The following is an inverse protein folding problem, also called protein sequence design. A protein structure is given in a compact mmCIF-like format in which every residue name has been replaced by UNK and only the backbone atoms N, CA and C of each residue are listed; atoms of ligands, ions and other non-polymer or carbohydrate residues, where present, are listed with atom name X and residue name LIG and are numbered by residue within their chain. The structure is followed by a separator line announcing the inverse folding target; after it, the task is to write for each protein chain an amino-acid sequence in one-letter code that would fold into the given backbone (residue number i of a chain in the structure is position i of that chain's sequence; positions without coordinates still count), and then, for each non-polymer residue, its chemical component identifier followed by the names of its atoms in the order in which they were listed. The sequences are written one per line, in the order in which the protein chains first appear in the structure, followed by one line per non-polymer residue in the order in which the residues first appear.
data_IF_938056180467
#
_entry.id   IF_938056180467
#
_cell.length_a   1.000
_cell.length_b   1.000
_cell.length_c   1.000
_cell.angle_alpha   90.00
_cell.angle_beta   90.00
_cell.angle_gamma   90.00
#
_symmetry.space_group_name_H-M   'P 1'
#
loop_
_entity.id
_entity.type
_entity.pdbx_description
1 polymer ?
#
# COMPACT_ATOMS: atom_id res chain seq x y z
N UNK A 1 -6.35 17.20 -13.19
CA UNK A 1 -5.06 17.43 -12.33
C UNK A 1 -4.57 16.58 -11.43
N UNK A 2 -3.59 15.52 -11.45
CA UNK A 2 -3.72 14.77 -10.67
C UNK A 2 -3.63 15.26 -8.87
N UNK A 3 -4.56 14.54 -7.95
CA UNK A 3 -4.26 14.96 -6.68
C UNK A 3 -4.06 13.94 -5.78
N UNK A 4 -3.17 14.23 -4.68
CA UNK A 4 -2.78 13.44 -3.82
C UNK A 4 -2.93 13.38 -2.19
N UNK A 5 -4.26 12.57 -1.81
CA UNK A 5 -4.97 12.56 -0.30
C UNK A 5 -3.59 11.98 0.60
N UNK A 6 -3.17 12.95 1.72
CA UNK A 6 -2.75 12.65 2.36
C UNK A 6 -3.99 12.70 4.40
N UNK A 7 -4.19 11.17 4.12
CA UNK A 7 -4.69 10.78 6.01
C UNK A 7 -3.10 11.06 7.17
N UNK A 8 -3.66 12.40 7.79
CA UNK A 8 -2.82 12.12 8.68
C UNK A 8 -1.54 12.67 8.88
N UNK A 9 -0.49 12.35 9.01
CA UNK A 9 1.04 12.53 8.82
C UNK A 9 1.85 11.61 8.58
N UNK A 10 3.08 12.00 8.11
CA UNK A 10 4.06 10.64 7.86
C UNK A 10 4.51 10.05 9.66
N UNK A 11 4.64 8.78 9.10
CA UNK A 11 4.81 7.70 10.44
C UNK A 11 6.02 8.78 10.86
N UNK A 12 6.13 9.23 12.39
CA UNK A 12 7.07 9.79 13.05
C UNK A 12 8.60 9.13 13.53
N UNK A 13 9.13 9.96 13.26
CA UNK A 13 10.92 9.42 12.71
C UNK A 13 11.11 8.75 11.90
N UNK A 14 10.71 8.82 11.05
CA UNK A 14 11.00 8.22 9.42
C UNK A 14 10.99 9.68 8.36
N UNK A 15 12.02 10.37 8.84
CA UNK A 15 12.45 11.93 8.24
C UNK A 15 12.70 11.66 6.66
N UNK A 16 12.83 10.62 6.24
CA UNK A 16 12.39 10.37 4.44
C UNK A 16 11.48 10.54 3.94
N UNK A 17 10.51 9.78 4.78
CA UNK A 17 8.82 10.56 4.56
C UNK A 17 8.37 11.53 3.98
N UNK A 18 9.31 12.45 5.00
CA UNK A 18 8.64 14.67 4.78
C UNK A 18 8.96 14.55 3.86
N UNK A 19 7.75 15.89 3.03
CA UNK A 19 8.01 16.07 1.57
C UNK A 19 7.02 17.59 2.03
N UNK A 20 7.85 18.53 1.04
CA UNK A 20 7.36 19.82 1.58
C UNK A 20 6.74 19.95 -0.21
N UNK A 21 5.25 19.92 0.74
CA UNK A 21 3.85 20.24 -0.36
C UNK A 21 3.71 21.63 -0.96
N UNK A 22 4.19 22.30 -0.65
CA UNK A 22 4.24 23.66 -1.27
C UNK A 22 5.49 23.53 -3.09
N UNK A 23 6.10 22.97 -2.05
CA UNK A 23 7.47 22.66 -3.21
C UNK A 23 7.01 21.90 -4.02
N UNK A 24 6.75 20.29 -3.82
CA UNK A 24 5.57 19.54 -4.93
C UNK A 24 4.74 20.08 -5.65
N UNK A 25 3.78 21.20 -4.94
CA UNK A 25 2.91 21.68 -6.37
C UNK A 25 3.69 22.72 -7.40
N UNK A 26 4.53 23.23 -6.26
CA UNK A 26 4.91 24.13 -7.51
C UNK A 26 5.90 24.06 -8.83
N UNK A 27 6.41 22.10 -8.10
CA UNK A 27 7.58 21.90 -9.50
C UNK A 27 6.62 20.75 -10.45
N UNK A 28 5.71 20.48 -9.52
CA UNK A 28 5.38 18.91 -10.34
C UNK A 28 3.59 19.36 -10.63
N UNK A 29 3.03 20.31 -10.09
CA UNK A 29 1.83 20.67 -10.38
C UNK A 29 0.40 20.03 -9.51
N UNK A 30 0.85 18.77 -8.19
CA UNK A 30 0.53 17.86 -7.49
C UNK A 30 -0.35 18.87 -6.33
N UNK A 31 -1.48 18.52 -6.16
CA UNK A 31 -2.35 19.38 -5.08
C UNK A 31 -2.47 18.13 -4.28
N UNK A 32 -1.79 18.34 -2.77
CA UNK A 32 -2.28 17.50 -1.48
C UNK A 32 -3.72 18.37 -1.03
N UNK A 33 -4.62 17.34 -1.02
CA UNK A 33 -5.89 16.89 0.35
C UNK A 33 -5.16 16.85 1.19
N UNK A 34 -5.82 17.14 2.46
CA UNK A 34 -4.89 17.01 3.56
C UNK A 34 -6.45 16.55 4.24
N UNK A 35 -6.59 15.48 5.22
CA UNK A 35 -7.65 15.05 6.02
C UNK A 35 -7.23 14.41 7.04
N UNK A 36 -7.59 14.91 7.99
CA UNK A 36 -7.48 14.10 9.47
C UNK A 36 -8.15 12.87 9.40
N UNK A 37 -7.97 11.61 10.61
CA UNK A 37 -8.73 10.98 10.82
C UNK A 37 -9.72 10.66 11.05
N UNK A 38 -10.40 11.66 11.85
CA UNK A 38 -11.89 12.45 12.32
C UNK A 38 -12.14 12.29 11.15
N UNK A 39 -12.31 12.89 9.81
CA UNK A 39 -12.32 12.98 8.75
C UNK A 39 -13.21 11.81 8.55
N UNK A 40 -12.31 10.88 8.44
CA UNK A 40 -12.47 9.22 7.86
C UNK A 40 -13.58 8.36 8.63
N UNK A 41 -13.51 8.91 10.32
CA UNK A 41 -14.34 7.88 11.08
C UNK A 41 -15.75 7.46 10.96
N UNK A 42 -16.16 7.98 10.19
CA UNK A 42 -17.60 7.83 9.74
C UNK A 42 -17.97 7.67 8.00
N UNK A 43 -16.80 7.34 7.33
CA UNK A 43 -16.58 7.32 6.06
C UNK A 43 -17.60 5.70 5.54
N UNK A 44 -17.53 5.09 6.39
CA UNK A 44 -18.14 3.71 5.99
C UNK A 44 -19.98 3.84 6.52
N UNK A 45 -20.38 4.90 7.03
CA UNK A 45 -22.07 4.87 7.68
C UNK A 45 -22.82 5.11 6.62
N UNK A 46 -22.21 5.81 5.77
CA UNK A 46 -23.29 6.03 4.67
C UNK A 46 -23.52 4.53 3.67
N UNK A 47 -22.44 3.69 4.10
CA UNK A 47 -22.57 2.90 2.66
C UNK A 47 -24.14 1.68 3.47
N UNK A 48 -25.14 2.15 2.99
CA UNK A 48 -25.91 1.04 3.00
C UNK A 48 -27.19 -0.02 2.51
N UNK A 49 -25.91 0.14 0.92
CA UNK A 49 -26.72 -0.66 -0.36
C UNK A 49 -26.25 -2.07 0.27
N UNK A 50 -26.97 -2.98 0.82
CA UNK A 50 -26.89 -4.76 0.85
C UNK A 50 -26.03 -4.80 -0.33
N UNK A 51 -27.07 -5.08 -1.33
CA UNK A 51 -26.52 -5.55 -2.75
C UNK A 51 -25.45 -5.37 -3.12
N UNK A 52 -24.52 -4.15 -2.73
CA UNK A 52 -23.18 -3.34 -3.65
C UNK A 52 -22.27 -4.27 -2.57
N UNK A 53 -22.88 -4.03 -1.13
CA UNK A 53 -21.86 -4.92 -0.39
C UNK A 53 -21.81 -5.84 -0.54
N UNK A 54 -22.39 -6.43 -0.78
CA UNK A 54 -22.46 -8.23 -1.20
C UNK A 54 -21.01 -8.74 -2.41
N UNK A 55 -21.93 -7.62 -3.60
CA UNK A 55 -20.95 -7.55 -4.96
C UNK A 55 -19.52 -7.22 -4.65
N UNK A 56 -19.41 -6.45 -3.28
CA UNK A 56 -17.85 -6.00 -3.20
C UNK A 56 -17.55 -7.26 -2.13
N UNK A 57 -18.02 -7.57 -1.54
CA UNK A 57 -17.61 -9.03 -0.48
C UNK A 57 -17.07 -10.27 -1.75
N UNK A 58 -17.99 -10.44 -2.60
CA UNK A 58 -17.64 -11.26 -3.75
C UNK A 58 -16.33 -10.66 -4.27
N UNK A 59 -16.44 -9.59 -4.59
CA UNK A 59 -14.82 -9.50 -5.47
C UNK A 59 -13.71 -8.87 -4.68
N UNK A 60 -13.92 -9.04 -3.31
CA UNK A 60 -12.96 -9.08 -2.42
C UNK A 60 -12.29 -10.80 -2.28
N UNK A 61 -13.00 -11.71 -2.36
CA UNK A 61 -13.02 -13.30 -2.38
C UNK A 61 -12.70 -13.53 -3.54
N UNK A 62 -12.97 -12.84 -4.43
CA UNK A 62 -12.70 -13.61 -5.78
C UNK A 62 -11.09 -12.79 -6.22
N UNK A 63 -10.83 -11.83 -5.24
CA UNK A 63 -9.51 -10.91 -5.52
C UNK A 63 -8.27 -11.64 -4.37
N UNK A 64 -8.81 -11.89 -3.48
CA UNK A 64 -7.94 -12.39 -2.63
C UNK A 64 -8.59 -13.80 -1.66
N UNK A 65 -7.40 -14.95 -1.44
CA UNK A 65 -7.61 -15.86 -0.57
C UNK A 65 -7.69 -15.35 1.07
N UNK A 66 -8.76 -15.11 1.35
CA UNK A 66 -8.74 -14.44 3.03
C UNK A 66 -8.56 -15.90 4.07
N UNK A 67 -7.24 -15.77 4.47
CA UNK A 67 -6.82 -16.23 5.71
C UNK A 67 -8.34 -17.03 6.55
N UNK A 68 -8.46 -18.63 6.93
CA UNK A 68 -9.56 -19.04 7.55
C UNK A 68 -10.34 -19.63 6.59
N UNK A 69 -10.63 -19.26 5.29
CA UNK A 69 -11.08 -19.89 4.17
C UNK A 69 -12.52 -19.15 4.33
N UNK A 70 -13.37 -17.82 4.64
CA UNK A 70 -13.93 -16.53 4.70
C UNK A 70 -14.68 -16.91 2.97
N UNK A 71 -15.93 -16.77 3.28
CA UNK A 71 -16.62 -16.88 2.29
C UNK A 71 -17.28 -15.00 2.31
N UNK A 72 -17.79 -14.49 0.88
CA UNK A 72 -18.65 -13.53 0.90
C UNK A 72 -19.80 -12.97 1.78
N UNK A 73 -20.31 -14.28 2.37
CA UNK A 73 -21.32 -14.00 3.20
C UNK A 73 -21.16 -14.07 5.12
N UNK A 74 -19.65 -13.89 5.71
CA UNK A 74 -19.46 -13.71 6.32
C UNK A 74 -19.19 -12.18 6.72
N UNK A 75 -19.67 -12.07 8.30
CA UNK A 75 -19.86 -10.47 8.74
C UNK A 75 -18.86 -9.70 8.30
N UNK A 76 -17.63 -10.61 9.40
CA UNK A 76 -16.20 -9.93 8.51
C UNK A 76 -15.57 -9.07 7.51
N UNK A 77 -16.13 -10.19 6.46
CA UNK A 77 -15.88 -9.97 4.90
C UNK A 77 -16.97 -8.52 4.53
N UNK A 78 -18.26 -8.68 4.99
CA UNK A 78 -19.33 -8.02 4.76
C UNK A 78 -18.81 -6.40 4.64
N UNK A 79 -18.33 -6.47 6.43
CA UNK A 79 -17.99 -5.39 7.11
C UNK A 79 -16.30 -4.38 6.05
N UNK A 80 -15.73 -5.37 5.61
CA UNK A 80 -14.44 -5.22 4.73
C UNK A 80 -14.73 -4.44 3.88
N UNK A 81 -16.08 -5.03 2.94
CA UNK A 81 -16.34 -4.47 1.88
C UNK A 81 -16.99 -3.26 1.99
N UNK A 82 -17.97 -2.99 3.00
CA UNK A 82 -18.65 -1.95 3.80
C UNK A 82 -17.47 -0.95 3.31
N UNK A 83 -16.41 -0.94 3.74
CA UNK A 83 -15.01 0.12 3.89
C UNK A 83 -14.25 0.33 2.80
N UNK A 84 -14.34 -1.10 2.00
CA UNK A 84 -14.05 -0.77 0.64
C UNK A 84 -14.91 0.12 -0.07
N UNK A 85 -15.84 0.22 -0.18
CA UNK A 85 -17.01 0.84 -1.01
C UNK A 85 -16.80 2.15 -0.55
N UNK A 86 -16.56 2.67 0.55
CA UNK A 86 -16.56 4.19 1.32
C UNK A 86 -15.47 4.49 0.78
N UNK A 87 -14.16 4.13 1.38
CA UNK A 87 -12.96 4.57 0.33
C UNK A 87 -12.93 4.70 -1.34
N UNK A 88 -13.89 4.02 -1.76
CA UNK A 88 -13.79 4.13 -2.97
C UNK A 88 -14.76 4.86 -3.91
N UNK A 89 -15.45 5.26 -2.99
CA UNK A 89 -16.97 6.25 -3.39
C UNK A 89 -15.60 7.93 -2.75
N UNK A 90 -15.59 7.95 -1.44
CA UNK A 90 -14.67 9.02 -0.92
C UNK A 90 -13.25 9.52 -2.19
N UNK A 91 -12.30 8.09 -2.20
CA UNK A 91 -11.24 8.17 -3.56
C UNK A 91 -12.20 8.87 -5.17
N UNK A 92 -13.14 9.22 -5.62
CA UNK A 92 -13.98 9.02 -6.61
C UNK A 92 -14.14 10.24 -6.07
N UNK A 93 -15.26 10.78 -5.38
CA UNK A 93 -15.74 12.36 -4.87
C UNK A 93 -14.37 12.92 -4.80
N UNK A 94 -13.18 13.25 -4.58
CA UNK A 94 -12.35 13.76 -3.89
C UNK A 94 -10.98 13.78 -5.73
N UNK A 95 -11.65 13.49 -6.46
CA UNK A 95 -10.77 13.06 -7.82
C UNK A 95 -9.16 12.38 -7.43
N UNK A 96 -9.29 11.15 -6.31
CA UNK A 96 -7.85 10.94 -6.06
C UNK A 96 -7.71 10.47 -7.24
N UNK A 97 -5.98 10.74 -7.44
CA UNK A 97 -5.40 9.26 -8.21
C UNK A 97 -3.86 8.58 -7.03
N UNK A 98 -3.74 9.15 -6.24
CA UNK A 98 -2.81 8.94 -5.02
C UNK A 98 -3.68 8.91 -3.50
N UNK A 99 -3.32 7.97 -2.67
CA UNK A 99 -3.10 8.14 -1.56
C UNK A 99 -2.17 7.86 -0.16
N UNK A 100 -1.81 8.77 0.35
CA UNK A 100 -0.80 8.39 1.44
C UNK A 100 -1.31 8.42 2.86
N UNK A 101 -1.47 7.44 3.47
CA UNK A 101 -1.94 7.46 5.19
C UNK A 101 -0.96 6.80 6.26
N UNK A 102 -1.11 7.75 7.15
CA UNK A 102 -0.84 7.45 8.49
C UNK A 102 -1.12 6.07 9.29
N UNK A 103 -0.30 5.77 9.36
CA UNK A 103 -0.40 4.30 10.25
C UNK A 103 -0.24 4.57 11.65
N UNK A 104 -1.29 4.37 12.65
CA UNK A 104 -1.49 5.09 13.75
C UNK A 104 -1.26 3.74 14.87
N UNK A 105 -1.84 2.31 14.04
CA UNK A 105 -0.91 1.00 15.11
C UNK A 105 -1.72 1.05 16.65
N UNK A 106 -2.29 2.16 17.26
CA UNK A 106 -2.76 1.87 18.47
C UNK A 106 -4.05 2.54 18.79
N UNK A 107 -4.80 2.47 17.83
CA UNK A 107 -6.23 2.93 17.56
C UNK A 107 -7.05 1.75 18.20
N UNK A 108 -8.12 2.06 19.10
CA UNK A 108 -9.19 1.37 19.60
C UNK A 108 -10.88 1.64 19.70
N UNK A 109 -11.59 1.47 19.10
CA UNK A 109 -12.67 1.52 18.72
C UNK A 109 -13.05 1.87 17.44
N UNK A 110 -13.86 3.02 17.33
CA UNK A 110 -14.13 3.04 15.59
C UNK A 110 -12.97 3.58 14.60
N UNK A 111 -11.85 4.26 15.39
CA UNK A 111 -10.60 4.74 14.77
C UNK A 111 -9.44 3.01 14.61
N UNK A 112 -9.74 2.33 15.75
CA UNK A 112 -8.73 0.88 15.18
C UNK A 112 -9.92 -0.38 14.40
N UNK A 113 -11.15 0.12 13.96
CA UNK A 113 -11.55 -0.41 13.06
C UNK A 113 -11.40 -0.20 12.05
N UNK A 114 -11.80 1.06 11.89
CA UNK A 114 -10.99 2.05 10.32
C UNK A 114 -9.44 1.60 10.06
N UNK A 115 -8.53 1.58 11.13
CA UNK A 115 -7.05 1.21 10.77
C UNK A 115 -6.73 0.17 10.12
N UNK A 116 -8.10 -1.01 10.77
CA UNK A 116 -7.91 -2.55 10.39
C UNK A 116 -8.54 -2.64 9.01
N UNK A 117 -9.56 -2.01 8.68
CA UNK A 117 -10.03 -2.03 6.95
C UNK A 117 -9.22 -1.49 6.53
N UNK A 118 -8.22 0.03 6.26
CA UNK A 118 -7.53 0.55 5.48
C UNK A 118 -6.47 -0.63 4.69
N UNK A 119 -5.73 -1.35 5.13
CA UNK A 119 -5.23 -2.19 3.90
C UNK A 119 -5.79 -3.29 3.09
N UNK A 120 -6.84 -3.67 3.41
CA UNK A 120 -8.19 -4.56 2.25
C UNK A 120 -8.44 -3.04 1.12
N UNK A 121 -8.92 -2.10 1.90
CA UNK A 121 -9.03 -1.08 1.22
C UNK A 121 -8.33 -0.39 0.34
N UNK A 122 -7.14 -0.41 0.64
CA UNK A 122 -5.82 0.19 -0.02
C UNK A 122 -5.86 -1.11 -1.31
N UNK A 123 -5.56 -2.11 -0.65
CA UNK A 123 -5.61 -2.97 -1.84
C UNK A 123 -6.26 -3.59 -3.22
N UNK A 124 -7.38 -2.92 -2.71
CA UNK A 124 -8.60 -3.04 -3.79
C UNK A 124 -8.31 -1.43 -4.39
N UNK A 125 -7.99 -0.98 -3.95
CA UNK A 125 -8.27 0.81 -4.78
C UNK A 125 -6.93 0.79 -5.37
N UNK A 126 -5.20 0.07 -5.04
CA UNK A 126 -4.38 -0.20 -5.72
C UNK A 126 -5.13 -0.87 -7.17
N UNK A 127 -5.62 -2.28 -7.51
CA UNK A 127 -6.10 -2.92 -8.27
C UNK A 127 -6.89 -2.19 -9.30
N UNK A 128 -7.70 -0.87 -8.87
CA UNK A 128 -8.17 -0.18 -9.42
C UNK A 128 -7.49 0.91 -10.20
N UNK A 129 -6.13 1.21 -10.11
CA UNK A 129 -5.37 1.76 -10.41
C UNK A 129 -4.75 3.40 -9.35
N UNK A 130 -5.31 2.91 -8.21
CA UNK A 130 -5.20 4.51 -7.34
C UNK A 130 -3.92 4.20 -6.37
N UNK A 131 -2.97 4.81 -6.19
CA UNK A 131 -2.34 4.54 -5.76
C UNK A 131 -2.09 4.53 -4.06
N UNK A 132 -1.82 3.89 -3.50
CA UNK A 132 -2.09 3.92 -2.08
C UNK A 132 -0.93 3.69 -1.29
N UNK A 133 -0.51 4.24 -0.61
CA UNK A 133 0.82 3.86 -0.21
C UNK A 133 0.49 4.44 1.93
N UNK A 134 1.07 3.74 2.86
CA UNK A 134 0.65 3.61 4.00
C UNK A 134 2.01 4.56 4.57
N UNK A 135 1.76 4.58 5.85
CA UNK A 135 3.01 5.39 7.01
C UNK A 135 3.14 6.72 6.37
N UNK A 136 2.17 7.07 5.46
CA UNK A 136 2.27 8.59 5.28
C UNK A 136 2.96 8.97 4.19
N UNK A 137 3.44 8.03 3.27
CA UNK A 137 4.60 8.88 1.80
C UNK A 137 4.14 8.45 1.28
N UNK A 138 3.97 10.15 0.73
CA UNK A 138 3.76 10.29 -0.77
C UNK A 138 4.40 10.38 -1.42
N UNK A 139 5.63 10.41 -1.58
CA UNK A 139 6.44 10.21 -2.52
C UNK A 139 6.90 8.57 -2.88
N UNK A 140 6.41 7.92 -2.42
CA UNK A 140 6.17 6.18 -2.84
C UNK A 140 4.69 6.10 -3.31
N UNK A 141 3.76 7.04 -3.40
CA UNK A 141 2.10 7.06 -3.52
C UNK A 141 2.62 7.63 -5.02
N UNK A 142 3.27 8.59 -5.24
CA UNK A 142 3.92 9.17 -6.67
C UNK A 142 4.30 8.03 -7.28
N UNK A 143 5.31 7.85 -6.62
CA UNK A 143 6.32 6.14 -7.68
C UNK A 143 5.14 5.01 -7.79
N UNK A 144 4.75 4.67 -7.40
CA UNK A 144 3.56 4.19 -7.26
C UNK A 144 2.52 4.31 -8.65
N UNK A 145 2.18 5.18 -8.69
CA UNK A 145 1.38 5.66 -9.31
C UNK A 145 2.05 5.87 -10.76
N UNK A 146 3.34 6.50 -10.86
CA UNK A 146 4.52 6.24 -12.02
C UNK A 146 3.98 4.88 -12.94
N UNK A 147 5.03 3.69 -11.70
CA UNK A 147 4.76 2.97 -11.96
C UNK A 147 3.81 1.92 -12.78
N UNK A 148 2.27 2.31 -12.13
CA UNK A 148 1.53 1.38 -12.21
C UNK A 148 0.27 2.68 -13.90
N UNK A 149 1.00 3.44 -14.12
CA UNK A 149 0.38 4.37 -15.23
C UNK A 149 1.62 3.71 -16.40
N UNK A 150 2.71 3.43 -16.14
CA UNK A 150 3.74 2.40 -17.40
C UNK A 150 3.55 0.98 -17.47
N UNK A 151 3.50 0.47 -16.46
CA UNK A 151 3.37 -1.10 -16.42
C UNK A 151 1.69 -1.45 -15.85
N UNK A 152 0.99 -1.10 -15.51
CA UNK A 152 -0.44 -1.50 -15.07
C UNK A 152 0.27 -1.97 -13.50
N UNK A 153 1.35 -2.20 -12.89
CA UNK A 153 1.65 -2.82 -11.64
C UNK A 153 2.46 -1.74 -11.12
N UNK A 154 2.09 -1.36 -9.46
CA UNK A 154 2.95 -1.03 -8.65
C UNK A 154 2.65 -1.67 -7.16
N UNK A 155 3.92 -1.41 -6.38
CA UNK A 155 4.25 -1.94 -4.74
C UNK A 155 4.67 -1.20 -4.50
N UNK A 156 4.67 -0.46 -3.16
CA UNK A 156 5.41 -0.46 -2.05
C UNK A 156 6.81 -1.29 -1.98
N UNK A 157 7.57 -0.84 -1.19
CA UNK A 157 8.36 -1.64 -1.72
C UNK A 157 10.10 -1.09 -0.22
N UNK A 158 10.10 -1.63 0.65
CA UNK A 158 11.35 -0.97 1.50
C UNK A 158 12.62 -2.54 1.10
N UNK A 159 13.78 -1.68 1.41
CA UNK A 159 15.00 -2.91 2.04
C UNK A 159 14.84 -3.30 2.91
N UNK A 160 15.13 -4.67 3.04
CA UNK A 160 14.77 -5.26 4.91
C UNK A 160 16.24 -5.72 5.05
N UNK A 161 16.81 -6.16 3.94
CA UNK A 161 18.23 -6.63 4.38
C UNK A 161 19.21 -6.86 3.19
N UNK A 162 20.63 -6.95 2.92
CA UNK A 162 21.22 -7.47 2.21
C UNK A 162 22.08 -8.62 2.49
N UNK A 163 22.44 -9.70 2.26
CA UNK A 163 22.99 -10.34 1.85
C UNK A 163 24.28 -10.40 0.71
N UNK A 164 25.19 -9.91 1.66
CA UNK A 164 26.39 -9.30 0.86
C UNK A 164 27.58 -10.78 0.00
N UNK A 165 27.08 -11.91 0.55
CA UNK A 165 27.55 -13.33 -0.14
C UNK A 165 26.95 -13.71 -1.22
N UNK A 166 25.66 -13.45 -1.00
CA UNK A 166 25.22 -13.75 -2.13
C UNK A 166 24.53 -12.99 -3.57
N UNK A 167 24.89 -11.85 -2.78
CA UNK A 167 24.91 -10.19 -3.74
C UNK A 167 23.25 -10.14 -3.72
N UNK A 168 22.45 -10.55 -3.02
CA UNK A 168 21.51 -10.33 -3.12
C UNK A 168 20.21 -9.39 -1.38
N UNK A 169 18.91 -8.85 -2.26
CA UNK A 169 18.60 -7.52 -1.00
C UNK A 169 17.31 -8.26 -0.99
N UNK A 170 16.80 -8.59 0.07
CA UNK A 170 15.54 -8.92 0.46
C UNK A 170 14.96 -7.54 0.78
N UNK A 171 13.69 -7.42 -0.40
CA UNK A 171 13.13 -6.50 -0.52
C UNK A 171 11.38 -7.10 -0.46
N UNK A 172 10.60 -5.75 0.16
CA UNK A 172 9.54 -6.05 0.90
C UNK A 172 8.52 -5.14 1.40
N UNK A 173 7.38 -5.16 1.84
CA UNK A 173 6.42 -4.82 2.65
C UNK A 173 5.34 -4.91 3.25
N UNK A 174 4.76 -4.47 4.38
CA UNK A 174 4.04 -5.25 5.11
C UNK A 174 2.70 -3.99 4.98
N UNK A 175 1.42 -4.71 4.37
CA UNK A 175 0.70 -3.80 4.03
C UNK A 175 -0.37 -4.34 3.22
N UNK A 176 -0.83 -3.34 2.70
CA UNK A 176 -1.72 -3.03 1.44
C UNK A 176 -0.77 -3.95 0.41
N UNK A 177 -1.32 -4.40 -1.02
CA UNK A 177 -0.39 -5.21 -1.85
C UNK A 177 -1.46 -5.23 -3.64
N UNK A 178 -0.63 -4.86 -4.49
CA UNK A 178 -0.92 -4.86 -5.94
C UNK A 178 -1.36 -6.54 -6.16
N UNK A 179 -2.30 -6.58 -6.10
CA UNK A 179 -2.40 -8.41 -6.53
C UNK A 179 -2.89 -8.59 -8.02
N UNK A 180 -2.42 -7.44 -9.22
CA UNK A 180 -1.91 -8.19 -10.16
C UNK A 180 -0.17 -8.11 -9.96
N UNK A 181 0.61 -7.82 -9.49
CA UNK A 181 1.81 -8.14 -9.71
C UNK A 181 1.80 -9.92 -9.20
N UNK A 182 0.66 -10.62 -8.30
CA UNK A 182 0.57 -11.69 -7.80
C UNK A 182 0.27 -12.47 -9.19
N UNK A 183 1.30 -13.05 -10.36
CA UNK A 183 0.35 -13.45 -11.36
C UNK A 183 0.60 -15.20 -11.42
N UNK A 184 0.87 -15.94 -10.42
CA UNK A 184 0.83 -17.07 -10.49
C UNK A 184 -0.13 -17.59 -9.49
N UNK A 185 -0.73 -16.99 -8.72
CA UNK A 185 -1.84 -17.82 -7.66
C UNK A 185 -2.43 -16.40 -7.05
N UNK A 186 -3.72 -16.37 -6.42
CA UNK A 186 -4.39 -15.51 -5.82
C UNK A 186 -3.35 -14.73 -4.77
N UNK A 187 -3.03 -13.97 -4.22
CA UNK A 187 -2.40 -13.07 -3.02
C UNK A 187 -3.40 -13.83 -1.47
N UNK A 188 -2.45 -13.42 -0.82
CA UNK A 188 -3.50 -14.03 0.66
C UNK A 188 -3.76 -12.85 1.62
N UNK A 189 -5.34 -12.26 1.72
CA UNK A 189 -5.32 -11.27 2.74
C UNK A 189 -5.26 -11.97 4.29
N UNK A 190 -4.02 -11.79 4.75
CA UNK A 190 -3.88 -12.45 6.08
C UNK A 190 -4.49 -11.73 7.11
N UNK A 191 -4.88 -12.59 8.37
CA UNK A 191 -5.13 -11.66 9.51
C UNK A 191 -4.03 -11.77 10.41
N UNK A 192 -4.21 -10.25 11.19
CA UNK A 192 -2.96 -10.53 11.97
C UNK A 192 -3.53 -9.98 13.65
N UNK A 193 -3.36 -10.43 14.68
CA UNK A 193 -3.92 -10.37 15.81
C UNK A 193 -3.06 -8.97 16.40
N UNK A 194 -1.47 -8.88 16.19
CA UNK A 194 -1.09 -7.87 16.38
C UNK A 194 -0.11 -7.40 15.31
N UNK A 195 0.00 -6.14 15.03
CA UNK A 195 0.79 -5.08 13.96
C UNK A 195 1.87 -4.73 14.65
N UNK A 196 3.03 -4.97 14.18
CA UNK A 196 4.05 -4.58 14.16
C UNK A 196 4.28 -4.53 15.45
N UNK A 197 3.99 -5.47 16.20
CA UNK A 197 3.98 -4.92 18.20
C UNK A 197 3.42 -4.26 18.12
N UNK A 198 2.22 -3.42 17.93
CA UNK A 198 0.83 -2.96 17.94
C UNK A 198 -0.08 -3.09 18.39
N UNK A 199 -0.73 -2.71 19.68
CA UNK A 199 -2.08 -2.99 20.11
C UNK A 199 -3.08 -2.71 18.97
N UNK A 200 -4.06 -3.68 18.92
CA UNK A 200 -5.11 -3.91 17.55
C UNK A 200 -4.74 -5.05 16.57
N UNK A 201 -5.72 -5.50 15.87
CA UNK A 201 -5.80 -6.34 14.76
C UNK A 201 -6.27 -5.66 13.13
N UNK A 202 -5.57 -6.33 12.77
CA UNK A 202 -6.32 -5.99 10.84
C UNK A 202 -5.38 -7.07 9.90
N UNK A 203 -5.49 -6.69 8.69
CA UNK A 203 -5.52 -7.24 7.38
C UNK A 203 -3.68 -6.75 7.01
N UNK A 204 -3.28 -7.81 6.56
CA UNK A 204 -2.18 -7.42 5.82
C UNK A 204 -2.39 -8.22 4.02
N UNK A 205 -1.66 -7.85 3.31
CA UNK A 205 -1.84 -8.47 1.79
C UNK A 205 -0.61 -9.22 1.56
N UNK A 206 -0.52 -10.48 1.19
CA UNK A 206 0.49 -11.49 1.32
C UNK A 206 0.82 -11.87 -0.14
N UNK A 207 1.64 -12.13 -0.57
CA UNK A 207 1.74 -12.84 -2.14
C UNK A 207 3.40 -12.92 -2.42
N UNK A 208 4.05 -13.91 -2.86
CA UNK A 208 5.38 -13.45 -3.58
C UNK A 208 5.33 -13.10 -5.18
N UNK A 209 5.74 -11.75 -5.60
CA UNK A 209 5.85 -11.93 -6.87
C UNK A 209 6.91 -12.58 -7.68
N UNK A 210 6.56 -12.68 -9.40
CA UNK A 210 7.50 -13.67 -9.95
C UNK A 210 8.97 -13.59 -9.80
N UNK A 211 9.83 -14.71 -10.65
CA UNK A 211 10.86 -14.42 -10.66
C UNK A 211 10.99 -14.22 -11.90
N UNK A 212 12.51 -13.39 -12.12
CA UNK A 212 11.99 -12.41 -13.94
C UNK A 212 12.56 -10.55 -13.03
N UNK A 213 11.99 -9.82 -14.24
CA UNK A 213 13.06 -8.87 -14.49
C UNK A 213 11.74 -7.65 -13.42
N UNK A 214 12.52 -7.03 -12.77
CA UNK A 214 11.65 -6.29 -11.93
C UNK A 214 12.65 -4.65 -12.00
N UNK A 215 12.00 -3.93 -11.99
CA UNK A 215 12.46 -2.37 -11.40
C UNK A 215 12.03 -1.22 -10.50
N UNK A 216 12.48 -1.20 -9.34
CA UNK A 216 12.22 -0.34 -8.51
C UNK A 216 12.67 1.18 -8.95
N UNK A 217 11.65 2.12 -8.42
CA UNK A 217 11.49 3.76 -8.45
C UNK A 217 11.58 4.47 -7.18
N UNK A 218 12.50 5.52 -6.97
CA UNK A 218 12.21 6.02 -5.67
C UNK A 218 12.75 7.38 -5.83
N UNK A 219 11.10 8.72 -5.03
CA UNK A 219 11.19 9.74 -5.43
C UNK A 219 11.65 10.35 -4.33
N UNK A 220 13.28 11.36 -4.54
CA UNK A 220 13.44 11.71 -3.30
C UNK A 220 13.66 13.14 -3.54
N UNK A 221 13.96 14.14 -2.54
CA UNK A 221 14.45 15.50 -2.35
C UNK A 221 15.82 16.03 -2.29
N UNK A 222 16.73 16.78 -2.70
CA UNK A 222 18.08 17.11 -2.33
C UNK A 222 17.42 18.25 -1.35
N UNK A 223 18.67 18.77 -1.04
CA UNK A 223 18.81 20.17 -0.10
C UNK A 223 18.35 21.55 -0.48
N UNK A 224 18.46 21.08 -1.88
CA UNK A 224 18.06 22.66 -2.65
C UNK A 224 16.32 22.47 -3.45
N UNK A 225 15.72 21.28 -2.13
CA UNK A 225 13.85 21.03 -3.00
C UNK A 225 13.99 20.45 -4.40
N UNK A 226 14.66 20.47 -4.77
CA UNK A 226 14.39 19.49 -6.64
C UNK A 226 14.41 17.78 -6.25
N UNK A 227 13.39 17.46 -7.05
CA UNK A 227 13.08 16.20 -7.32
C UNK A 227 13.69 15.04 -8.19
N UNK A 228 14.08 14.59 -7.23
CA UNK A 228 15.20 13.23 -7.93
C UNK A 228 14.46 12.04 -7.93
N UNK A 229 14.79 11.24 -9.35
CA UNK A 229 14.20 9.81 -9.10
C UNK A 229 15.46 8.86 -9.25
N UNK A 230 15.27 7.96 -8.49
CA UNK A 230 16.04 7.18 -8.30
C UNK A 230 15.71 5.62 -8.99
N UNK A 231 16.30 5.13 -9.76
CA UNK A 231 15.80 4.33 -10.73
C UNK A 231 16.69 2.99 -10.98
N UNK A 232 16.55 1.58 -10.35
CA UNK A 232 17.35 0.43 -10.34
C UNK A 232 16.38 -0.63 -10.94
N UNK A 233 17.33 -0.90 -11.78
CA UNK A 233 16.92 -2.56 -12.50
C UNK A 233 17.17 -3.79 -11.67
N UNK A 234 16.75 -4.71 -11.40
CA UNK A 234 17.28 -6.20 -11.13
C UNK A 234 16.39 -7.22 -11.50
N UNK A 235 17.23 -8.53 -11.21
CA UNK A 235 16.06 -9.91 -11.24
C UNK A 235 15.70 -10.27 -9.50
N UNK A 236 14.45 -10.89 -9.59
CA UNK A 236 13.81 -11.16 -8.85
C UNK A 236 14.10 -12.57 -8.98
N UNK A 237 14.66 -13.53 -7.90
CA UNK A 237 15.21 -14.38 -7.88
C UNK A 237 14.71 -15.24 -6.79
N UNK A 238 14.79 -17.33 -6.96
CA UNK A 238 14.13 -17.79 -6.29
C UNK A 238 15.35 -17.94 -5.28
N UNK A 239 14.38 -18.94 -4.05
CA UNK A 239 15.05 -18.96 -2.55
C UNK A 239 14.34 -18.45 -1.52
N UNK A 240 14.99 -18.67 -0.29
CA UNK A 240 14.23 -18.88 0.98
C UNK A 240 13.89 -16.81 1.02
N UNK A 241 13.04 -16.72 1.26
CA UNK A 241 12.65 -15.59 2.06
C UNK A 241 12.27 -15.34 3.52
N UNK A 242 11.67 -14.11 3.58
CA UNK A 242 11.68 -13.96 5.20
C UNK A 242 9.64 -14.62 5.47
N UNK A 243 9.78 -15.28 6.06
CA UNK A 243 8.38 -15.90 7.01
C UNK A 243 7.55 -15.27 7.73
N UNK A 244 7.26 -14.35 7.90
CA UNK A 244 7.05 -13.35 8.59
C UNK A 244 5.63 -12.74 8.49
N UNK A 245 5.22 -12.90 6.94
CA UNK A 245 3.74 -12.99 7.19
C UNK A 245 3.76 -11.29 5.77
N UNK A 246 5.33 -11.25 5.50
CA UNK A 246 5.08 -9.89 4.73
C UNK A 246 5.23 -10.21 2.72
N UNK A 247 4.72 -9.67 2.06
CA UNK A 247 5.09 -9.25 0.77
C UNK A 247 6.58 -9.25 0.74
N UNK A 248 7.24 -10.22 0.02
CA UNK A 248 8.45 -9.91 0.03
C UNK A 248 9.26 -10.70 -0.79
N UNK A 249 10.84 -10.64 -1.91
CA UNK A 249 11.15 -11.16 -2.60
C UNK A 249 12.66 -11.33 -1.93
N UNK A 250 13.39 -11.72 -3.13
CA UNK A 250 15.02 -11.85 -3.29
C UNK A 250 15.33 -10.91 -4.61
N UNK A 251 16.07 -10.10 -4.40
CA UNK A 251 16.16 -8.75 -5.89
C UNK A 251 17.77 -8.99 -6.11
N UNK A 252 18.07 -9.62 -7.07
CA UNK A 252 19.41 -9.01 -7.39
C UNK A 252 19.85 -7.77 -8.43
N UNK A 253 19.99 -6.66 -8.15
CA UNK A 253 20.52 -5.71 -8.68
C UNK A 253 21.62 -5.54 -9.97
N UNK A 254 21.18 -4.77 -11.05
CA UNK A 254 22.48 -4.51 -12.36
C UNK A 254 23.45 -4.42 -11.48
N UNK A 255 23.75 -3.42 -10.14
CA UNK A 255 24.61 -3.38 -9.69
C UNK A 255 24.99 -3.85 -8.26
N UNK A 256 25.90 -4.61 -7.98
CA UNK A 256 26.56 -5.12 -6.66
C UNK A 256 26.31 -4.32 -5.49
N UNK A 257 25.40 -5.24 -4.97
CA UNK A 257 24.61 -4.01 -3.37
C UNK A 257 25.88 -3.81 -2.55
N UNK A 258 27.38 -3.96 -2.38
CA UNK A 258 28.08 -2.92 -1.58
C UNK A 258 28.74 -1.84 -2.59
N UNK A 259 28.09 -1.18 -3.82
CA UNK A 259 27.95 -0.36 -4.57
C UNK A 259 26.97 0.66 -4.38
N UNK A 260 25.88 0.30 -3.01
CA UNK A 260 24.69 1.15 -3.31
C UNK A 260 24.96 1.81 -2.49
#
# INVERSE_FOLDING_TARGET
QPNIAQIGRPYPGMMDLYIDETNLYNRMGLYTKQFDWEDMWAIADDITDTEAIKAKAQDIIDTFEVEGGATAEDEDIMDMAKHVLAFEQWAKDEDLSMIASHYAGKAQGVAGKLDSMLIPAFSMLIKQGTACAVEGDMKVAMAMSILKTISGMGQLSEMYSIDFNEDICIIGHSGSGDADISLAHKPTMKIVKVFHGKVGGGYLTQFYPPVGPVTYLAITQDKDGNFKFVVAEGENQPGPIFTFGDTNMRTKFSIPCREF
#
